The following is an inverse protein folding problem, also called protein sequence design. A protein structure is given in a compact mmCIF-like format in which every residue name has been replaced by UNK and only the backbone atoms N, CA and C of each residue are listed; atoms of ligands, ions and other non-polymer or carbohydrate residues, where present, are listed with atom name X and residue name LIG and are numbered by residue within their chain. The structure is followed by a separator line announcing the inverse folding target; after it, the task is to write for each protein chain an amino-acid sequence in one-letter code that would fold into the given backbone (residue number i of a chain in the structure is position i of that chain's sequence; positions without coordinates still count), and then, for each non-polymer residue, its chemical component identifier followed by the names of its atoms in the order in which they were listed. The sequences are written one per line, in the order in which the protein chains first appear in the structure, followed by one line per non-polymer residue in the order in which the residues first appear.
data_IF_839720704637
#
_entry.id   IF_839720704637
#
_cell.length_a   1.000
_cell.length_b   1.000
_cell.length_c   1.000
_cell.angle_alpha   90.00
_cell.angle_beta   90.00
_cell.angle_gamma   90.00
#
_symmetry.space_group_name_H-M   'P 1'
#
loop_
_entity.id
_entity.type
_entity.pdbx_description
1 polymer ?
#
# COMPACT_ATOMS: atom_id res chain seq x y z
N UNK A 1 -17.19 23.45 7.07
CA UNK A 1 -16.15 22.20 6.50
C UNK A 1 -15.68 21.85 7.45
N UNK A 2 -15.57 20.62 8.05
CA UNK A 2 -15.14 19.41 9.01
C UNK A 2 -12.98 19.70 9.11
N UNK A 3 -12.85 19.62 10.13
CA UNK A 3 -11.40 19.93 10.74
C UNK A 3 -10.75 18.91 9.66
N UNK A 4 -11.37 17.68 9.59
CA UNK A 4 -10.58 16.76 8.54
C UNK A 4 -10.45 16.87 7.58
N UNK A 5 -11.18 17.41 6.56
CA UNK A 5 -11.19 18.42 5.43
C UNK A 5 -10.37 19.17 4.81
N UNK A 6 -9.66 20.22 6.10
CA UNK A 6 -8.79 20.99 5.80
C UNK A 6 -7.17 20.37 6.18
N UNK A 7 -7.17 19.64 7.06
CA UNK A 7 -5.70 18.76 7.56
C UNK A 7 -5.25 18.32 6.11
N UNK A 8 -6.66 17.40 5.44
CA UNK A 8 -6.16 16.84 4.19
C UNK A 8 -5.51 17.35 3.02
N UNK A 9 -6.73 18.57 3.26
CA UNK A 9 -6.16 19.63 1.69
C UNK A 9 -4.31 20.38 2.43
N UNK A 10 -4.06 20.55 3.76
CA UNK A 10 -3.26 21.30 3.89
C UNK A 10 -1.68 19.69 4.06
N UNK A 11 -2.20 18.30 4.14
CA UNK A 11 -1.03 17.62 3.63
C UNK A 11 -0.70 17.68 2.16
N UNK A 12 -1.90 17.57 1.23
CA UNK A 12 -1.94 17.70 -0.05
C UNK A 12 -1.14 18.68 -0.71
N UNK A 13 -1.58 19.62 0.01
CA UNK A 13 -0.56 21.00 -0.25
C UNK A 13 0.89 21.07 0.12
N UNK A 14 1.16 20.42 1.63
CA UNK A 14 3.05 20.18 1.24
C UNK A 14 3.28 19.04 0.47
N UNK A 15 2.95 17.77 0.00
CA UNK A 15 3.28 17.08 -0.97
C UNK A 15 3.40 17.64 -2.30
N UNK A 16 2.44 18.84 -2.86
CA UNK A 16 2.42 19.36 -3.81
C UNK A 16 3.44 20.09 -4.10
N UNK A 17 4.12 20.94 -3.11
CA UNK A 17 4.79 22.34 -3.11
C UNK A 17 6.28 21.39 -3.32
N UNK A 18 6.59 19.92 -3.25
CA UNK A 18 8.28 19.07 -3.01
C UNK A 18 7.78 18.65 -4.86
N UNK A 19 6.61 18.58 -5.61
CA UNK A 19 6.87 18.09 -6.72
C UNK A 19 6.64 16.67 -6.87
N UNK A 20 7.61 15.80 -7.66
CA UNK A 20 7.93 14.49 -8.10
C UNK A 20 8.62 13.84 -6.32
N UNK A 21 9.09 14.54 -6.14
CA UNK A 21 9.26 13.88 -4.29
C UNK A 21 8.30 13.53 -3.77
N UNK A 22 7.33 14.95 -3.65
CA UNK A 22 6.50 14.73 -2.90
C UNK A 22 5.60 13.65 -3.49
N UNK A 23 5.01 13.28 -4.13
CA UNK A 23 4.15 11.95 -5.19
C UNK A 23 4.93 11.10 -4.74
N UNK A 24 6.22 10.90 -5.10
CA UNK A 24 6.85 9.42 -4.42
C UNK A 24 6.58 9.48 -2.98
N UNK A 25 6.92 10.04 -2.33
CA UNK A 25 6.88 9.65 -0.88
C UNK A 25 5.00 9.51 -0.49
N UNK A 26 4.29 10.39 -0.64
CA UNK A 26 3.20 9.96 -0.52
C UNK A 26 2.33 8.40 -1.15
N UNK A 27 3.10 8.25 -2.32
CA UNK A 27 2.91 7.12 -2.69
C UNK A 27 3.25 6.14 -2.11
N UNK A 28 4.78 6.08 -1.78
CA UNK A 28 5.18 5.19 -0.66
C UNK A 28 4.53 4.77 0.51
N UNK A 29 4.18 5.86 1.21
CA UNK A 29 3.55 5.77 2.34
C UNK A 29 2.08 5.15 2.45
N UNK A 30 1.33 5.08 1.27
CA UNK A 30 0.08 5.51 0.93
C UNK A 30 0.27 3.09 0.79
N UNK A 31 1.07 2.52 0.39
CA UNK A 31 1.08 1.23 0.11
C UNK A 31 1.45 0.47 1.34
N UNK A 32 1.32 1.09 2.20
CA UNK A 32 1.12 0.03 3.98
C UNK A 32 1.05 0.54 5.13
N UNK A 33 0.34 1.88 4.95
CA UNK A 33 -0.23 3.05 6.22
C UNK A 33 -1.47 3.55 5.78
N UNK A 34 -0.87 4.78 4.61
CA UNK A 34 -1.88 5.97 4.49
C UNK A 34 -3.06 5.92 3.91
N UNK A 35 -4.16 5.89 4.03
CA UNK A 35 -5.79 5.96 3.51
C UNK A 35 -6.02 7.28 2.45
N UNK A 36 -5.36 8.10 2.53
CA UNK A 36 -4.99 9.26 1.54
C UNK A 36 -4.37 8.78 -0.02
N UNK A 37 -5.47 8.54 -1.02
CA UNK A 37 -4.38 7.67 -2.27
C UNK A 37 -4.07 9.49 -2.61
N UNK A 38 -2.72 8.68 -3.32
CA UNK A 38 -1.99 9.44 -4.37
C UNK A 38 -2.69 10.25 -5.18
N UNK A 39 -3.61 9.74 -5.78
CA UNK A 39 -4.57 10.53 -6.66
C UNK A 39 -4.69 12.17 -7.07
N UNK A 40 -4.81 12.48 -5.99
CA UNK A 40 -4.78 13.73 -5.27
C UNK A 40 -3.98 14.79 -5.52
N UNK A 41 -2.56 13.84 -5.89
CA UNK A 41 -1.33 14.80 -6.71
C UNK A 41 -1.22 14.42 -8.12
N UNK A 42 -1.34 13.26 -8.25
CA UNK A 42 -1.21 12.86 -9.85
C UNK A 42 -2.15 13.30 -10.67
N UNK A 43 -3.51 13.85 -10.16
CA UNK A 43 -4.20 14.89 -11.13
C UNK A 43 -3.52 15.59 -11.76
N UNK A 44 -3.76 16.61 -10.84
CA UNK A 44 -3.51 18.25 -10.74
C UNK A 44 -1.83 18.12 -11.19
N UNK A 45 -0.95 17.14 -11.24
CA UNK A 45 0.14 17.49 -12.24
C UNK A 45 0.02 16.31 -13.11
N UNK A 46 -0.74 15.91 -13.41
CA UNK A 46 -1.07 15.51 -15.09
C UNK A 46 -1.61 16.63 -16.12
N UNK A 47 -2.61 17.31 -15.15
CA UNK A 47 -3.37 18.29 -15.98
C UNK A 47 -2.54 19.74 -16.20
N UNK A 48 -1.45 19.83 -15.59
CA UNK A 48 -0.45 20.89 -15.40
C UNK A 48 0.82 20.80 -16.34
N UNK A 49 0.87 19.16 -16.94
CA UNK A 49 2.20 18.82 -17.73
C UNK A 49 1.44 18.43 -19.51
N UNK A 50 2.09 19.50 -20.01
CA UNK A 50 1.52 19.30 -21.77
C UNK A 50 2.84 17.90 -22.53
N UNK A 51 4.15 18.13 -21.53
CA UNK A 51 5.20 17.18 -22.50
C UNK A 51 5.19 15.75 -21.88
N UNK A 52 5.19 14.79 -23.18
CA UNK A 52 4.86 13.67 -22.40
C UNK A 52 6.26 13.12 -21.18
N UNK A 53 7.05 13.26 -21.51
CA UNK A 53 8.38 13.00 -20.68
C UNK A 53 7.85 13.54 -19.03
N UNK A 54 7.13 14.67 -18.99
CA UNK A 54 6.90 14.89 -16.90
C UNK A 54 5.54 13.66 -17.21
N UNK A 55 4.49 13.23 -18.30
CA UNK A 55 3.81 12.10 -17.49
C UNK A 55 4.51 10.63 -17.39
N UNK A 56 5.48 10.61 -18.44
CA UNK A 56 6.83 9.13 -18.15
C UNK A 56 7.49 9.07 -16.52
N UNK A 57 7.37 10.46 -16.65
CA UNK A 57 8.29 10.63 -15.06
C UNK A 57 7.50 10.33 -13.79
N UNK A 58 6.25 11.09 -13.87
CA UNK A 58 5.19 11.08 -13.23
C UNK A 58 4.75 9.53 -12.73
N UNK A 59 4.29 8.69 -13.87
CA UNK A 59 4.09 7.17 -14.08
C UNK A 59 5.54 6.68 -13.07
N UNK A 60 6.63 6.66 -13.54
CA UNK A 60 7.25 5.97 -13.02
C UNK A 60 7.69 6.47 -11.61
N UNK A 61 8.03 7.50 -11.26
CA UNK A 61 7.97 7.74 -10.00
C UNK A 61 6.90 6.82 -8.88
N UNK A 62 5.84 7.36 -9.34
CA UNK A 62 4.72 6.76 -8.51
C UNK A 62 4.56 5.13 -8.52
N UNK A 63 4.57 4.41 -9.64
CA UNK A 63 5.00 2.89 -10.09
C UNK A 63 5.58 2.58 -8.92
N UNK A 64 6.93 2.71 -8.85
CA UNK A 64 8.62 2.70 -8.04
C UNK A 64 8.37 2.59 -6.95
N UNK A 65 7.70 3.84 -6.27
CA UNK A 65 7.38 4.10 -5.01
C UNK A 65 6.89 3.36 -4.53
N UNK A 66 5.05 3.16 -5.11
CA UNK A 66 4.19 1.78 -4.49
C UNK A 66 4.91 0.96 -4.57
N UNK A 67 5.87 0.56 -5.27
CA UNK A 67 6.45 -1.21 -5.05
C UNK A 67 7.56 -1.09 -4.11
N UNK A 68 8.30 -0.17 -3.84
CA UNK A 68 9.06 0.11 -2.85
C UNK A 68 8.28 0.19 -1.72
N UNK A 69 7.32 0.55 -1.20
CA UNK A 69 6.59 1.07 -0.08
C UNK A 69 5.48 0.02 0.02
N UNK A 70 4.96 -0.93 -0.84
CA UNK A 70 4.58 -2.41 -1.25
C UNK A 70 6.03 -3.82 -0.52
N UNK A 71 6.64 -3.39 -0.50
CA UNK A 71 7.79 -4.44 -0.18
C UNK A 71 7.87 -4.01 1.35
N UNK A 72 7.80 -3.11 2.03
CA UNK A 72 8.30 -2.74 3.13
C UNK A 72 7.06 -3.23 3.49
N UNK A 73 5.64 -2.75 3.23
CA UNK A 73 4.64 -3.71 3.55
C UNK A 73 4.51 -4.83 3.96
N UNK A 74 5.75 -5.80 2.91
CA UNK A 74 5.91 -6.79 3.17
C UNK A 74 6.98 -7.45 4.43
N UNK A 75 7.74 -6.86 4.57
CA UNK A 75 8.53 -7.27 5.19
C UNK A 75 8.45 -6.47 6.65
N UNK A 76 7.12 -6.09 7.19
CA UNK A 76 6.61 -5.36 8.14
C UNK A 76 5.58 -6.37 8.40
N UNK A 77 5.04 -6.97 7.50
CA UNK A 77 4.50 -8.14 7.33
C UNK A 77 4.72 -9.78 8.05
N UNK A 78 6.19 -9.71 7.46
CA UNK A 78 6.87 -10.64 8.36
C UNK A 78 7.31 -10.48 9.47
N UNK A 79 8.02 -9.34 9.58
CA UNK A 79 8.57 -9.30 11.40
C UNK A 79 7.53 -8.95 12.30
N UNK A 80 6.54 -8.37 12.13
CA UNK A 80 5.45 -7.96 12.98
C UNK A 80 3.92 -7.93 12.62
N UNK A 81 3.57 -8.60 11.91
CA UNK A 81 2.12 -9.03 11.15
C UNK A 81 1.95 -10.11 12.03
N UNK A 82 2.40 -11.17 12.90
CA UNK A 82 1.58 -11.90 13.31
C UNK A 82 1.17 -11.71 14.97
N UNK A 83 2.73 -11.00 15.78
CA UNK A 83 1.70 -10.31 16.83
C UNK A 83 0.05 -8.97 16.85
N UNK A 84 0.61 -8.57 15.66
CA UNK A 84 -0.46 -7.56 15.36
C UNK A 84 -1.53 -8.43 15.03
N UNK A 85 -1.60 -9.26 14.30
CA UNK A 85 -3.00 -10.42 13.74
C UNK A 85 -4.01 -10.97 15.00
N UNK A 86 -2.97 -10.94 15.66
CA UNK A 86 -3.59 -11.91 17.29
C UNK A 86 -3.91 -10.96 18.12
N UNK A 87 -3.66 -9.21 18.01
CA UNK A 87 -4.25 -8.42 18.70
C UNK A 87 -5.25 -7.76 18.43
N UNK A 88 -5.59 -7.68 16.86
CA UNK A 88 -6.48 -7.09 16.43
C UNK A 88 -7.79 -7.81 16.11
N UNK A 89 -6.85 -9.28 15.43
CA UNK A 89 -8.00 -9.80 15.01
C UNK A 89 -8.83 -11.20 16.16
N UNK A 90 -10.02 -11.73 15.75
CA UNK A 90 -10.55 -13.32 16.71
C UNK A 90 -9.37 -14.11 16.59
N UNK A 91 -9.39 -14.64 17.26
CA UNK A 91 -8.70 -15.92 17.20
C UNK A 91 -9.15 -17.16 16.06
N UNK A 92 -10.15 -17.06 15.96
CA UNK A 92 -11.08 -17.95 14.69
C UNK A 92 -10.45 -17.33 13.61
N UNK A 93 -10.52 -15.92 13.46
CA UNK A 93 -9.56 -15.51 12.05
C UNK A 93 -8.26 -15.66 11.83
N UNK A 94 -7.81 -15.93 12.90
CA UNK A 94 -6.37 -16.01 13.19
C UNK A 94 -5.84 -17.46 12.17
N UNK A 95 -6.66 -18.24 13.04
CA UNK A 95 -6.46 -19.69 12.86
C UNK A 95 -6.71 -20.37 11.12
N UNK A 96 -7.77 -19.69 11.06
CA UNK A 96 -8.53 -19.30 9.51
C UNK A 96 -7.18 -19.24 8.33
N UNK A 97 -6.32 -17.90 9.16
CA UNK A 97 -5.67 -17.45 8.21
C UNK A 97 -4.44 -18.23 8.10
N UNK A 98 -3.95 -18.79 9.49
CA UNK A 98 -3.06 -19.76 9.04
C UNK A 98 -2.91 -20.80 8.36
N UNK A 99 -4.34 -21.43 8.72
CA UNK A 99 -4.53 -22.75 7.90
C UNK A 99 -4.30 -22.42 6.54
N UNK A 100 -4.65 -21.35 6.03
CA UNK A 100 -5.44 -21.13 4.62
C UNK A 100 -3.60 -20.56 3.95
N UNK A 101 -2.88 -19.96 4.72
CA UNK A 101 -1.42 -19.92 4.45
C UNK A 101 -0.72 -21.19 4.79
N UNK A 102 -1.06 -22.06 5.46
CA UNK A 102 0.00 -23.19 5.34
C UNK A 102 -0.40 -24.21 4.70
N UNK A 103 -1.37 -24.32 4.33
CA UNK A 103 -2.33 -25.71 3.16
C UNK A 103 -1.96 -24.76 1.61
N UNK A 104 -2.06 -23.44 1.84
CA UNK A 104 -1.76 -23.09 0.08
C UNK A 104 -0.90 -22.15 -0.33
N UNK A 105 0.06 -21.77 1.07
CA UNK A 105 1.00 -21.13 0.82
C UNK A 105 0.83 -19.96 0.11
N UNK A 106 1.24 -19.14 -0.79
CA UNK A 106 1.29 -17.83 -1.77
C UNK A 106 -0.30 -17.94 -2.29
N UNK A 107 -0.75 -18.93 -2.71
CA UNK A 107 -2.36 -19.01 -3.01
C UNK A 107 -3.32 -18.79 -1.69
N UNK A 108 -2.94 -19.24 -0.44
CA UNK A 108 -4.02 -18.87 0.79
C UNK A 108 -3.79 -17.10 0.94
N UNK A 109 -2.78 -16.46 0.26
CA UNK A 109 -3.12 -15.12 0.34
C UNK A 109 -3.67 -14.58 -0.63
N UNK A 110 -3.66 -15.03 -2.06
CA UNK A 110 -4.50 -14.73 -2.71
C UNK A 110 -6.05 -15.09 -2.46
N UNK A 111 -6.44 -16.33 -1.86
CA UNK A 111 -7.69 -16.64 -1.38
C UNK A 111 -8.16 -15.38 0.15
N UNK A 112 -7.15 -15.13 0.37
CA UNK A 112 -7.37 -13.99 1.63
C UNK A 112 -7.73 -12.59 0.94
N UNK A 113 -7.06 -12.69 -0.51
CA UNK A 113 -7.51 -11.06 -0.94
C UNK A 113 -8.99 -11.10 -1.76
N UNK A 114 -9.55 -12.07 -1.62
CA UNK A 114 -11.29 -12.03 -1.58
C UNK A 114 -12.50 -11.99 -0.48
N UNK A 115 -11.48 -11.78 0.68
CA UNK A 115 -12.28 -11.54 2.52
C UNK A 115 -12.39 -10.30 2.05
N UNK A 116 -13.33 -9.67 2.76
CA UNK A 116 -13.26 -8.33 3.09
C UNK A 116 -12.34 -7.77 4.16
N UNK A 117 -11.13 -8.27 3.78
CA UNK A 117 -9.51 -7.33 4.63
C UNK A 117 -9.61 -6.10 3.66
N UNK A 118 -9.06 -5.10 4.30
CA UNK A 118 -8.80 -3.79 3.89
C UNK A 118 -7.43 -4.24 2.61
N UNK A 119 -7.08 -3.72 1.77
CA UNK A 119 -6.51 -3.84 0.41
C UNK A 119 -4.83 -3.46 1.05
N UNK A 120 -4.75 -2.65 1.66
CA UNK A 120 -3.59 -2.58 2.29
C UNK A 120 -2.98 -3.32 3.46
N UNK A 121 -3.75 -4.14 3.99
CA UNK A 121 -3.41 -5.23 4.97
C UNK A 121 -3.28 -6.70 4.37
N UNK A 122 -3.58 -6.88 2.63
CA UNK A 122 -2.84 -8.10 2.20
C UNK A 122 -1.25 -7.65 2.05
N UNK A 123 -1.09 -6.66 1.99
CA UNK A 123 0.59 -6.43 1.85
C UNK A 123 1.28 -6.96 3.23
N UNK A 124 1.12 -6.69 3.91
CA UNK A 124 0.96 -7.20 5.63
C UNK A 124 0.44 -8.51 5.24
N UNK A 125 -0.10 -9.35 5.09
CA UNK A 125 -0.50 -10.72 4.65
C UNK A 125 0.40 -11.45 4.08
N UNK A 126 0.57 -11.11 3.18
CA UNK A 126 1.78 -11.59 1.93
C UNK A 126 3.08 -11.46 3.22
N UNK A 127 3.49 -10.66 3.75
CA UNK A 127 4.66 -11.05 4.61
C UNK A 127 4.46 -12.10 5.61
N UNK A 128 3.48 -11.59 6.39
CA UNK A 128 2.93 -13.10 7.25
C UNK A 128 3.36 -14.49 7.08
N UNK A 129 2.85 -14.58 6.09
CA UNK A 129 2.38 -15.62 5.43
C UNK A 129 4.05 -16.64 4.39
N UNK A 130 5.28 -15.66 4.88
CA UNK A 130 6.44 -15.64 3.97
C UNK A 130 6.24 -15.86 1.99
N UNK A 131 5.26 -14.89 1.81
CA UNK A 131 5.07 -15.08 0.55
C UNK A 131 6.33 -14.90 -0.48
N UNK A 132 6.56 -16.13 -1.68
CA UNK A 132 7.78 -15.20 -2.75
C UNK A 132 7.78 -13.30 -2.40
N UNK A 133 8.62 -13.11 -3.06
CA UNK A 133 8.65 -11.22 -3.30
C UNK A 133 8.73 -10.96 -4.59
N UNK A 134 8.97 -12.10 -5.46
CA UNK A 134 9.00 -11.41 -6.84
C UNK A 134 7.51 -12.13 -7.53
N UNK A 135 7.00 -13.30 -6.80
CA UNK A 135 5.54 -13.37 -6.63
C UNK A 135 4.96 -12.10 -6.45
N UNK A 136 4.80 -11.95 -5.16
CA UNK A 136 4.38 -10.62 -4.65
C UNK A 136 4.24 -9.61 -5.32
N UNK A 137 5.29 -9.00 -6.25
CA UNK A 137 5.84 -7.42 -6.91
C UNK A 137 4.77 -8.19 -7.92
N UNK A 138 5.10 -8.68 -8.27
CA UNK A 138 4.05 -9.65 -9.97
C UNK A 138 2.05 -9.42 -10.30
N UNK A 139 1.68 -9.46 -9.02
CA UNK A 139 -0.01 -9.58 -8.82
C UNK A 139 -0.22 -8.12 -8.29
#
# INVERSE_FOLDING_TARGET
MSSLSALSDQIIGWFAGIGLVGLGLMSFTEAFIQPIPPDALVIPMILEKSESIDLIAIFLVVTLSSVLGSLVAWWMGDKWGQPLLERFASERAVNKFNKLVENYGTFGIFIAAFSPIPYKVLGWCAGMGDMNKQTFVLI
#
